data_IF_857199854421
#
_entry.id   IF_857199854421
#
_cell.length_a   1.000
_cell.length_b   1.000
_cell.length_c   1.000
_cell.angle_alpha   90.00
_cell.angle_beta   90.00
_cell.angle_gamma   90.00
#
_symmetry.space_group_name_H-M   'P 1'
#
loop_
_entity.id
_entity.type
_entity.pdbx_description
1 polymer ?
#
# COMPACT_ATOMS: atom_id res chain seq x y z
N UNK A 1 19.01 -21.59 -21.17
CA UNK A 1 18.55 -22.14 -22.65
C UNK A 1 17.42 -21.08 -22.91
N UNK A 2 17.38 -20.07 -23.72
CA UNK A 2 16.36 -19.43 -24.07
C UNK A 2 15.40 -19.92 -24.95
N UNK A 3 14.04 -19.87 -24.66
CA UNK A 3 13.06 -20.62 -25.00
C UNK A 3 12.99 -19.32 -25.74
N UNK A 4 12.98 -19.11 -27.21
CA UNK A 4 12.59 -18.31 -28.51
C UNK A 4 10.90 -19.03 -28.33
N UNK A 5 10.10 -18.24 -28.18
CA UNK A 5 8.87 -18.23 -28.85
C UNK A 5 8.31 -17.48 -29.87
N UNK A 6 7.99 -17.72 -31.10
CA UNK A 6 8.57 -17.02 -32.41
C UNK A 6 6.82 -17.16 -32.65
N UNK A 7 5.85 -16.50 -32.00
CA UNK A 7 4.84 -16.24 -32.60
C UNK A 7 4.39 -14.84 -32.42
N UNK A 8 4.45 -13.95 -33.03
CA UNK A 8 3.86 -12.66 -33.62
C UNK A 8 3.24 -11.78 -32.77
N UNK A 9 2.81 -12.61 -31.82
CA UNK A 9 2.17 -11.66 -30.53
C UNK A 9 2.01 -12.12 -29.33
N UNK A 10 2.57 -13.22 -29.00
CA UNK A 10 3.46 -13.91 -27.81
C UNK A 10 4.05 -12.97 -27.06
N UNK A 11 3.43 -12.12 -25.82
CA UNK A 11 4.21 -11.55 -24.87
C UNK A 11 5.70 -12.03 -24.47
N UNK A 12 6.59 -11.58 -24.53
CA UNK A 12 7.69 -12.45 -23.81
C UNK A 12 7.32 -13.25 -22.83
N UNK A 13 7.41 -14.34 -22.65
CA UNK A 13 7.22 -15.11 -21.40
C UNK A 13 8.26 -14.78 -20.26
N UNK A 14 9.18 -14.02 -20.52
CA UNK A 14 10.34 -13.60 -19.18
C UNK A 14 10.62 -12.02 -19.69
N UNK A 15 10.37 -11.39 -18.94
CA UNK A 15 10.85 -9.30 -19.04
C UNK A 15 11.69 -10.06 -17.43
N UNK A 16 13.00 -9.28 -18.05
CA UNK A 16 13.93 -9.54 -17.08
C UNK A 16 13.69 -7.90 -16.38
N UNK A 17 13.10 -7.42 -15.46
CA UNK A 17 13.26 -6.25 -14.87
C UNK A 17 14.04 -5.74 -14.35
N UNK A 18 15.38 -5.03 -14.26
CA UNK A 18 15.85 -4.11 -13.56
C UNK A 18 15.65 -3.57 -12.71
N UNK A 19 15.25 -3.92 -10.97
CA UNK A 19 14.72 -3.40 -10.33
C UNK A 19 16.40 -2.85 -8.87
N UNK A 20 16.50 -1.83 -9.75
CA UNK A 20 17.44 -0.58 -8.68
C UNK A 20 16.86 0.16 -8.14
N UNK A 21 16.51 -0.09 -6.67
CA UNK A 21 16.53 0.87 -5.51
C UNK A 21 15.25 1.77 -5.51
N UNK A 22 14.76 1.87 -6.87
CA UNK A 22 13.51 2.86 -7.01
C UNK A 22 12.49 2.11 -7.57
N UNK A 23 11.30 1.86 -7.07
CA UNK A 23 9.84 1.50 -7.23
C UNK A 23 9.42 0.67 -8.57
N UNK A 24 9.67 -0.25 -8.91
CA UNK A 24 9.92 -1.02 -9.93
C UNK A 24 8.58 -0.55 -10.94
N UNK A 25 8.63 -1.68 -12.19
CA UNK A 25 7.50 -1.34 -13.02
C UNK A 25 6.63 -2.52 -12.56
N UNK A 26 5.31 -2.04 -12.48
CA UNK A 26 4.25 -3.19 -11.60
C UNK A 26 4.21 -4.48 -12.77
N UNK A 27 4.35 -5.48 -11.90
CA UNK A 27 4.40 -6.98 -12.62
C UNK A 27 3.03 -7.61 -12.95
N UNK A 28 1.93 -6.90 -12.94
CA UNK A 28 0.71 -7.38 -13.35
C UNK A 28 0.33 -8.81 -12.61
N UNK A 29 0.87 -8.65 -11.03
CA UNK A 29 0.47 -10.37 -10.61
C UNK A 29 1.31 -11.87 -11.01
N UNK A 30 2.33 -11.14 -11.71
CA UNK A 30 3.64 -12.25 -12.05
C UNK A 30 4.07 -12.81 -11.08
N UNK A 31 4.36 -14.53 -11.31
CA UNK A 31 5.08 -15.16 -10.22
C UNK A 31 6.92 -15.03 -10.44
N UNK A 32 7.38 -15.27 -9.54
CA UNK A 32 8.84 -14.87 -9.57
C UNK A 32 9.73 -16.25 -9.49
N UNK A 33 10.28 -16.63 -10.16
CA UNK A 33 11.59 -17.26 -10.59
C UNK A 33 12.91 -16.53 -9.97
N UNK A 34 13.57 -17.71 -8.65
CA UNK A 34 14.52 -17.03 -7.77
C UNK A 34 16.08 -17.70 -7.83
N UNK A 35 16.80 -16.74 -8.74
CA UNK A 35 17.69 -18.16 -9.51
C UNK A 35 19.06 -18.28 -8.20
N UNK A 36 19.31 -16.87 -6.85
CA UNK A 36 20.11 -17.47 -6.26
C UNK A 36 19.24 -17.50 -4.86
N UNK A 37 20.01 -17.87 -3.73
CA UNK A 37 18.82 -17.96 -2.16
C UNK A 37 19.55 -16.37 -1.67
N UNK A 38 18.19 -15.99 -1.35
CA UNK A 38 18.68 -14.85 -0.69
C UNK A 38 17.12 -14.26 -0.17
N UNK A 39 17.03 -13.12 0.44
CA UNK A 39 15.94 -12.19 0.99
C UNK A 39 15.26 -11.50 -0.38
N UNK A 40 13.98 -11.48 -0.37
CA UNK A 40 13.11 -10.80 -1.10
C UNK A 40 12.07 -10.13 -0.63
N UNK A 41 11.58 -8.50 -0.98
CA UNK A 41 10.86 -7.61 -0.51
C UNK A 41 9.56 -7.61 -1.58
N UNK A 42 8.69 -8.05 -1.48
CA UNK A 42 7.51 -7.81 -2.61
C UNK A 42 6.26 -6.92 -2.46
N UNK A 43 5.53 -6.45 -3.04
CA UNK A 43 3.99 -5.89 -2.82
C UNK A 43 3.26 -7.47 -3.67
N UNK A 44 1.96 -8.00 -2.96
CA UNK A 44 1.30 -9.07 -3.49
C UNK A 44 0.32 -8.20 -4.55
N UNK A 45 0.15 -9.42 -5.48
CA UNK A 45 -0.66 -9.00 -6.74
C UNK A 45 -2.20 -8.58 -6.20
N UNK A 46 -3.05 -7.55 -6.32
CA UNK A 46 -4.30 -6.73 -5.57
C UNK A 46 -3.73 -6.02 -4.45
N UNK A 47 -2.88 -5.87 -4.24
CA UNK A 47 -2.53 -4.74 -2.69
C UNK A 47 -3.24 -3.79 -3.43
N UNK A 48 -3.62 -2.69 -2.81
CA UNK A 48 -4.25 -1.32 -3.14
C UNK A 48 -3.19 -0.37 -2.42
N UNK A 49 -2.53 0.50 -3.61
CA UNK A 49 -1.49 1.57 -3.52
C UNK A 49 -2.46 2.76 -3.25
N UNK A 50 -3.42 2.89 -3.56
CA UNK A 50 -4.13 4.35 -3.68
C UNK A 50 -4.01 4.85 -2.16
N UNK A 51 -3.55 6.03 -2.14
CA UNK A 51 -3.21 7.72 -1.25
C UNK A 51 -4.21 8.25 -1.53
N UNK A 52 -5.11 8.49 0.13
CA UNK A 52 -6.50 9.36 0.21
C UNK A 52 -5.71 11.07 -0.29
N UNK A 53 -6.85 11.31 -1.76
CA UNK A 53 -7.21 12.53 -2.12
C UNK A 53 -8.23 13.42 -2.07
N UNK A 54 -9.81 12.63 -1.27
CA UNK A 54 -10.52 13.40 -0.32
C UNK A 54 -10.64 13.03 0.61
N UNK A 55 -11.51 13.55 1.36
CA UNK A 55 -12.38 12.99 2.54
C UNK A 55 -13.67 13.69 2.29
N UNK A 56 -14.64 12.99 2.35
CA UNK A 56 -15.85 13.12 2.78
C UNK A 56 -16.29 14.54 4.05
N UNK A 57 -17.30 14.97 3.85
CA UNK A 57 -17.95 15.58 5.25
C UNK A 57 -17.87 14.80 6.73
N UNK A 58 -17.42 14.48 7.60
CA UNK A 58 -17.58 13.86 9.28
C UNK A 58 -19.19 13.01 8.49
N UNK A 59 -19.47 11.87 8.88
CA UNK A 59 -20.40 11.47 8.66
C UNK A 59 -20.98 11.39 10.03
N UNK A 60 -20.13 11.61 11.18
CA UNK A 60 -20.40 11.57 12.77
C UNK A 60 -18.93 12.47 13.26
N UNK A 61 -19.60 13.33 13.74
CA UNK A 61 -18.26 14.62 14.23
C UNK A 61 -17.72 14.44 15.48
N UNK A 62 -18.05 13.35 16.46
CA UNK A 62 -17.75 12.30 17.53
C UNK A 62 -17.61 13.61 18.41
N UNK A 63 -17.40 13.31 20.02
CA UNK A 63 -16.81 14.15 20.79
C UNK A 63 -15.86 14.39 21.74
N UNK A 64 -15.47 15.61 22.35
CA UNK A 64 -14.55 15.72 22.52
C UNK A 64 -13.03 16.30 22.24
N UNK A 65 -13.35 16.35 20.76
CA UNK A 65 -11.63 16.87 20.30
C UNK A 65 -11.63 17.72 20.57
N UNK A 66 -10.25 17.69 20.21
CA UNK A 66 -9.50 19.37 19.97
C UNK A 66 -9.34 19.58 18.96
N UNK A 67 -8.67 21.05 18.67
CA UNK A 67 -8.00 21.30 17.53
C UNK A 67 -6.74 20.59 17.12
N UNK A 68 -6.13 19.46 16.18
CA UNK A 68 -4.93 18.81 16.31
C UNK A 68 -4.30 19.25 14.83
N UNK A 69 -3.20 19.76 15.18
CA UNK A 69 -2.71 19.67 13.49
C UNK A 69 -2.72 17.97 12.48
N UNK A 70 -2.33 17.51 13.20
CA UNK A 70 -2.02 15.87 13.10
C UNK A 70 -2.71 14.87 13.67
N UNK A 71 -3.78 14.21 13.71
CA UNK A 71 -4.51 13.37 14.24
C UNK A 71 -4.37 11.86 13.46
N UNK A 72 -4.16 10.69 14.30
CA UNK A 72 -3.88 9.54 13.49
C UNK A 72 -5.43 9.44 12.86
N UNK A 73 -5.74 7.96 12.04
CA UNK A 73 -6.41 7.53 11.56
C UNK A 73 -6.65 6.04 11.49
N UNK A 74 -7.75 5.15 12.01
CA UNK A 74 -8.08 4.17 11.43
C UNK A 74 -8.65 3.87 10.46
N UNK A 75 -8.85 2.60 9.60
CA UNK A 75 -9.94 2.17 8.59
C UNK A 75 -10.67 1.49 8.60
N UNK A 76 -11.93 1.04 8.08
CA UNK A 76 -12.44 -0.12 8.12
C UNK A 76 -11.69 -1.09 7.19
N UNK A 77 -10.90 -0.86 6.18
CA UNK A 77 -10.00 -1.58 5.53
C UNK A 77 -8.73 -1.66 5.68
N UNK A 78 -8.47 -2.94 6.71
CA UNK A 78 -7.34 -3.18 7.09
C UNK A 78 -5.95 -3.29 6.50
N UNK A 79 -5.88 -3.06 5.16
CA UNK A 79 -4.49 -2.98 4.55
C UNK A 79 -4.56 -1.31 4.26
N UNK A 80 -5.72 -0.50 4.47
CA UNK A 80 -5.40 0.95 4.40
C UNK A 80 -4.40 1.18 5.70
N UNK A 81 -3.41 2.11 5.59
CA UNK A 81 -2.61 2.66 6.60
C UNK A 81 -1.56 3.93 6.40
N UNK A 82 -1.83 4.95 7.47
CA UNK A 82 -0.79 6.05 7.62
C UNK A 82 -1.57 7.42 6.65
N UNK A 83 -3.06 7.18 6.58
CA UNK A 83 -3.40 8.45 6.73
C UNK A 83 -3.46 9.25 8.14
N UNK A 84 -2.58 10.64 8.86
CA UNK A 84 -3.47 11.44 9.13
C UNK A 84 -3.69 12.53 8.41
N UNK A 85 -4.79 13.70 9.55
CA UNK A 85 -5.81 14.89 9.47
C UNK A 85 -5.45 15.63 10.57
N UNK A 86 -5.44 17.12 9.51
CA UNK A 86 -5.91 17.80 10.60
C UNK A 86 -7.07 18.02 11.39
N UNK A 87 -7.18 18.06 12.25
CA UNK A 87 -8.83 18.49 13.15
C UNK A 87 -8.91 20.10 13.02
N UNK A 88 -10.03 20.07 12.44
CA UNK A 88 -11.07 21.29 12.86
C UNK A 88 -12.27 20.99 13.67
N UNK A 89 -12.68 21.90 14.89
CA UNK A 89 -13.62 21.60 15.48
C UNK A 89 -14.37 22.70 16.41
N UNK A 90 -15.63 22.36 16.43
CA UNK A 90 -16.59 24.02 17.47
C UNK A 90 -16.92 22.93 18.43
N UNK A 91 -17.14 22.99 20.01
CA UNK A 91 -17.81 22.56 20.84
C UNK A 91 -17.20 20.81 21.17
N UNK A 92 -16.10 20.52 20.63
CA UNK A 92 -15.64 19.13 20.82
C UNK A 92 -16.12 18.42 19.99
N UNK A 93 -16.90 18.97 18.44
CA UNK A 93 -17.20 18.13 17.05
C UNK A 93 -16.34 18.66 16.28
N UNK A 94 -15.81 17.67 15.27
CA UNK A 94 -15.22 17.88 14.54
C UNK A 94 -16.21 18.41 13.49
N UNK A 95 -15.82 19.41 12.46
CA UNK A 95 -16.41 20.07 11.28
C UNK A 95 -16.00 19.78 10.23
N UNK A 96 -14.46 20.09 9.96
CA UNK A 96 -13.89 19.13 9.06
C UNK A 96 -12.25 18.65 9.03
N UNK A 97 -12.23 17.99 8.39
CA UNK A 97 -10.58 17.15 8.15
C UNK A 97 -9.89 17.39 7.27
N UNK A 98 -8.80 18.30 7.44
CA UNK A 98 -7.55 18.33 6.02
C UNK A 98 -6.20 17.24 5.87
N UNK A 99 -6.14 16.60 4.98
CA UNK A 99 -5.23 15.12 5.09
C UNK A 99 -3.99 15.93 5.35
N UNK A 100 -2.79 15.67 5.83
CA UNK A 100 -1.70 15.81 6.52
C UNK A 100 -0.40 14.88 5.74
N UNK A 101 -1.52 13.87 5.61
CA UNK A 101 -0.59 12.60 5.09
C UNK A 101 -1.34 11.60 4.29
N UNK A 102 -1.20 11.31 3.78
CA UNK A 102 -1.98 11.05 1.97
C UNK A 102 -2.53 9.30 2.49
N UNK A 103 -1.70 8.31 3.13
CA UNK A 103 -1.18 7.11 3.27
C UNK A 103 -1.51 6.23 2.19
N UNK A 104 -2.25 5.16 2.50
CA UNK A 104 -1.69 4.19 1.65
C UNK A 104 -2.73 3.16 1.53
N UNK A 105 -3.05 2.16 0.51
CA UNK A 105 -4.22 0.90 0.47
C UNK A 105 -5.04 1.63 0.64
N UNK A 106 -6.01 2.65 0.50
CA UNK A 106 -7.29 3.38 1.00
C UNK A 106 -8.01 3.00 -1.13
N UNK A 107 -9.02 3.22 -0.62
CA UNK A 107 -10.00 2.56 -1.70
C UNK A 107 -11.63 4.03 -1.57
N UNK A 108 -11.93 4.44 -2.03
CA UNK A 108 -13.14 5.43 -2.24
C UNK A 108 -14.30 4.47 -1.87
N UNK A 109 -15.01 5.21 -0.57
CA UNK A 109 -16.15 4.37 -0.11
C UNK A 109 -15.61 3.77 1.17
N UNK A 110 -13.96 3.33 1.83
CA UNK A 110 -13.76 3.50 3.21
C UNK A 110 -14.13 4.24 4.23
N UNK A 111 -14.17 3.84 5.13
CA UNK A 111 -14.90 4.43 6.29
C UNK A 111 -13.37 4.61 6.95
N UNK A 112 -13.07 5.91 7.68
CA UNK A 112 -12.46 6.20 8.90
C UNK A 112 -12.85 6.66 9.76
N UNK A 113 -11.58 6.34 11.01
CA UNK A 113 -12.24 6.78 12.34
C UNK A 113 -11.25 7.62 12.90
N UNK A 114 -11.32 8.93 13.14
CA UNK A 114 -10.21 9.51 13.35
C UNK A 114 -9.74 9.39 15.27
N UNK A 115 -8.88 9.11 15.42
CA UNK A 115 -8.07 9.19 16.44
C UNK A 115 -7.54 10.32 17.45
N UNK A 116 -7.94 10.39 18.47
CA UNK A 116 -7.01 11.34 19.03
C UNK A 116 -6.66 10.97 20.41
N UNK A 117 -5.46 10.96 20.90
CA UNK A 117 -5.02 10.71 22.49
C UNK A 117 -5.33 11.57 23.66
N UNK A 118 -5.92 11.38 24.98
CA UNK A 118 -6.36 12.42 25.71
C UNK A 118 -7.55 12.27 25.92
N UNK A 119 -8.56 12.19 25.16
CA UNK A 119 -9.74 12.07 25.03
C UNK A 119 -10.46 12.12 26.44
N UNK A 120 -11.61 12.43 26.87
CA UNK A 120 -12.59 11.79 28.03
C UNK A 120 -12.99 10.47 28.08
N UNK A 121 -13.00 9.61 29.12
CA UNK A 121 -13.81 8.56 28.90
C UNK A 121 -15.19 8.57 28.45
N UNK A 122 -15.72 8.10 27.38
CA UNK A 122 -17.18 7.83 27.03
C UNK A 122 -17.07 8.67 25.90
N UNK A 123 -16.11 9.52 25.10
CA UNK A 123 -16.27 9.82 24.34
C UNK A 123 -16.61 9.07 23.09
N UNK A 124 -17.29 9.91 21.85
CA UNK A 124 -18.26 9.11 20.92
C UNK A 124 -16.54 9.12 19.49
N UNK A 125 -16.39 8.38 18.63
CA UNK A 125 -15.56 8.45 17.66
C UNK A 125 -15.95 9.36 16.43
N UNK A 126 -15.29 10.18 15.81
CA UNK A 126 -16.20 11.10 14.85
C UNK A 126 -15.48 9.84 13.33
N UNK A 127 -16.11 9.62 12.60
CA UNK A 127 -16.17 9.04 11.19
C UNK A 127 -16.14 9.95 10.21
N UNK A 128 -15.65 9.40 8.88
CA UNK A 128 -15.78 10.50 8.17
C UNK A 128 -15.52 8.76 6.83
N UNK A 129 -15.89 9.76 5.23
CA UNK A 129 -15.79 8.06 4.13
C UNK A 129 -14.64 8.81 3.06
N UNK A 130 -13.87 7.96 3.00
CA UNK A 130 -12.61 8.49 1.56
C UNK A 130 -13.35 8.54 0.48
N UNK A 131 -13.40 9.23 -0.25
CA UNK A 131 -14.50 10.14 -1.50
C UNK A 131 -13.65 9.92 -2.47
N UNK A 132 -12.41 10.16 -2.41
CA UNK A 132 -11.50 9.98 -3.94
C UNK A 132 -9.94 9.58 -3.38
N UNK A 133 -9.66 8.89 -4.35
CA UNK A 133 -7.93 8.60 -3.98
C UNK A 133 -7.34 8.75 -5.34
N UNK A 134 -5.54 8.75 -5.04
CA UNK A 134 -4.89 9.28 -6.66
C UNK A 134 -4.38 7.44 -6.07
N UNK A 135 -3.93 7.44 -7.84
CA UNK A 135 -2.89 6.55 -7.73
C UNK A 135 -1.83 6.33 -6.85
N UNK A 136 -1.67 5.01 -6.05
CA UNK A 136 -0.63 5.14 -5.09
C UNK A 136 0.73 4.58 -5.94
N UNK A 137 1.87 5.01 -5.42
CA UNK A 137 3.15 4.63 -5.27
C UNK A 137 3.28 3.55 -4.41
N UNK A 138 4.25 2.55 -5.10
CA UNK A 138 4.35 1.26 -4.14
C UNK A 138 5.70 2.00 -2.87
N UNK A 139 5.03 1.45 -1.87
CA UNK A 139 5.83 1.85 -0.48
C UNK A 139 6.07 0.41 0.18
N UNK A 140 7.69 1.03 0.49
CA UNK A 140 8.37 -0.53 1.59
C UNK A 140 7.20 -1.02 2.48
N UNK A 141 6.63 0.03 3.26
CA UNK A 141 5.69 -0.68 4.07
C UNK A 141 4.62 -1.52 3.81
N UNK A 142 4.16 -2.12 2.74
CA UNK A 142 3.36 -2.52 1.99
C UNK A 142 3.66 -3.98 1.93
N UNK A 143 5.45 -4.23 1.84
CA UNK A 143 6.41 -5.13 1.49
C UNK A 143 5.90 -6.27 2.31
N UNK A 144 6.44 -7.56 1.56
CA UNK A 144 6.02 -8.63 2.65
C UNK A 144 7.35 -9.33 2.69
N UNK A 145 8.60 -9.50 3.13
CA UNK A 145 9.79 -10.35 2.89
C UNK A 145 9.78 -11.10 2.78
N UNK A 146 9.68 -12.19 1.93
CA UNK A 146 9.80 -13.08 1.94
C UNK A 146 11.60 -14.19 2.19
N UNK A 147 11.95 -14.65 3.39
CA UNK A 147 13.78 -14.52 3.68
C UNK A 147 14.24 -16.02 3.54
N UNK A 148 15.13 -16.35 3.20
CA UNK A 148 16.31 -17.35 2.74
C UNK A 148 15.54 -18.19 1.77
N UNK A 149 14.88 -17.00 0.29
CA UNK A 149 14.19 -18.09 -0.83
C UNK A 149 15.34 -18.91 -1.28
N UNK A 150 15.21 -19.69 -1.94
CA UNK A 150 16.34 -20.72 -2.37
C UNK A 150 16.33 -20.80 -3.51
N UNK A 151 18.09 -20.78 -3.84
CA UNK A 151 17.88 -20.87 -5.38
C UNK A 151 17.30 -22.21 -6.45
N UNK A 152 16.68 -21.72 -7.24
CA UNK A 152 15.63 -22.57 -7.91
C UNK A 152 14.11 -22.60 -7.95
N UNK A 153 13.93 -21.85 -6.52
CA UNK A 153 12.63 -21.72 -6.58
C UNK A 153 11.74 -20.86 -7.26
N UNK A 154 10.37 -20.87 -7.28
CA UNK A 154 8.94 -20.35 -7.45
C UNK A 154 8.55 -19.73 -6.58
N UNK A 155 8.02 -18.64 -6.30
CA UNK A 155 7.37 -17.67 -5.11
C UNK A 155 6.00 -18.02 -5.71
N UNK A 156 5.24 -18.79 -4.94
CA UNK A 156 3.80 -19.16 -5.14
C UNK A 156 2.96 -18.32 -4.70
N UNK A 157 3.11 -16.91 -5.33
CA UNK A 157 2.27 -16.07 -5.05
C UNK A 157 2.19 -14.96 -6.69
N UNK A 158 1.32 -14.71 -6.53
CA UNK A 158 1.43 -13.23 -7.82
C UNK A 158 1.97 -12.16 -7.05
N UNK A 159 2.81 -11.34 -7.58
CA UNK A 159 3.76 -10.18 -7.41
C UNK A 159 3.47 -8.90 -8.01
N UNK A 160 3.22 -7.88 -7.51
CA UNK A 160 2.92 -6.39 -8.15
C UNK A 160 4.32 -5.93 -8.59
N UNK A 161 4.61 -5.43 -7.25
CA UNK A 161 6.22 -5.65 -7.45
C UNK A 161 7.53 -6.15 -6.39
N UNK A 162 8.60 -5.86 -6.84
CA UNK A 162 9.71 -6.47 -5.70
C UNK A 162 10.21 -4.78 -5.64
N UNK A 163 10.39 -4.58 -3.84
CA UNK A 163 10.92 -3.42 -3.28
C UNK A 163 12.23 -3.77 -3.20
N UNK A 164 12.66 -4.69 -2.70
CA UNK A 164 13.93 -4.71 -2.10
C UNK A 164 14.62 -6.09 -2.17
N UNK A 165 15.93 -6.42 -2.76
CA UNK A 165 16.47 -7.44 -2.93
C UNK A 165 17.78 -7.53 -1.96
N UNK A 166 17.94 -8.75 -1.11
CA UNK A 166 18.95 -8.27 0.06
C UNK A 166 19.53 -9.54 -0.33
N UNK A 167 20.87 -9.86 -1.18
CA UNK A 167 21.84 -11.05 -1.31
C UNK A 167 21.72 -11.83 -2.52
N UNK A 168 20.11 -11.14 -3.30
CA UNK A 168 19.96 -11.43 -4.36
C UNK A 168 19.87 -10.62 -5.45
N UNK A 169 20.98 -10.73 -6.36
CA UNK A 169 21.17 -9.92 -7.80
C UNK A 169 19.83 -9.63 -8.49
N UNK A 170 19.82 -8.82 -8.88
CA UNK A 170 18.71 -8.29 -9.66
C UNK A 170 18.39 -9.70 -10.73
N UNK A 171 19.49 -9.88 -11.59
CA UNK A 171 19.62 -10.69 -13.11
C UNK A 171 19.27 -12.15 -12.75
N UNK A 172 19.13 -12.65 -11.19
CA UNK A 172 19.09 -13.56 -10.84
C UNK A 172 17.13 -14.03 -10.50
N UNK A 173 16.65 -12.78 -10.50
CA UNK A 173 15.28 -13.39 -10.69
C UNK A 173 14.45 -13.07 -11.86
N UNK A 174 13.80 -13.82 -12.50
CA UNK A 174 12.84 -13.62 -13.95
C UNK A 174 11.29 -14.04 -13.54
N UNK A 175 10.75 -13.05 -14.04
CA UNK A 175 9.31 -12.63 -13.88
C UNK A 175 8.90 -13.39 -14.91
N UNK A 176 8.06 -14.50 -14.49
CA UNK A 176 7.14 -15.18 -15.39
C UNK A 176 5.58 -14.73 -15.32
N UNK A 177 4.81 -15.15 -16.49
CA UNK A 177 2.91 -14.69 -16.56
C UNK A 177 2.43 -15.93 -17.34
#
# INVERSE_FOLDING_TARGET
MCIRDSAPNALPAWVFQNQTGTLGNNLNGSVLYVGVTGNISVILGGTSLNSVSAIGTPTNGGTNYTTVADASTTCSNNMAQGLTVAITQTGGVIQSLVIVAAGSGYNPGDIITVTEAGRAAGSVDAKAVITAVNDGVPVSAQAIEFKAVQAGSILPVAVDYVTSLTTVAEADIIVGR
#
